data_IF_965549956935
#
_entry.id   IF_965549956935
#
_cell.length_a   1.000
_cell.length_b   1.000
_cell.length_c   1.000
_cell.angle_alpha   90.00
_cell.angle_beta   90.00
_cell.angle_gamma   90.00
#
_symmetry.space_group_name_H-M   'P 1'
#
loop_
_entity.id
_entity.type
_entity.pdbx_description
1 polymer ?
#
# COMPACT_ATOMS: atom_id res chain seq x y z
N UNK A 1 7.87 -5.52 9.08
CA UNK A 1 6.85 -5.23 7.97
C UNK A 1 6.23 -4.09 8.91
N UNK A 2 6.66 -3.98 10.17
CA UNK A 2 6.13 -2.56 10.86
C UNK A 2 6.59 -1.03 10.20
N UNK A 3 7.90 -1.38 9.61
CA UNK A 3 7.83 -0.12 9.10
C UNK A 3 7.54 0.37 8.00
N UNK A 4 7.12 -0.48 7.23
CA UNK A 4 5.93 -0.12 5.86
C UNK A 4 4.71 0.44 6.63
N UNK A 5 3.63 -0.04 7.11
CA UNK A 5 3.00 0.52 7.97
C UNK A 5 3.14 1.97 8.56
N UNK A 6 4.38 1.91 9.44
CA UNK A 6 4.22 3.20 9.84
C UNK A 6 5.39 4.17 9.13
N UNK A 7 5.86 4.10 7.86
CA UNK A 7 6.09 4.75 6.73
C UNK A 7 4.55 5.27 5.91
N UNK A 8 3.56 4.21 5.90
CA UNK A 8 2.13 4.46 5.13
C UNK A 8 1.34 5.67 6.06
N UNK A 9 1.29 5.25 7.34
CA UNK A 9 0.79 5.84 8.56
C UNK A 9 1.40 7.36 8.13
N UNK A 10 2.89 7.55 8.04
CA UNK A 10 3.09 9.14 8.15
C UNK A 10 3.23 9.85 6.89
N UNK A 11 2.76 9.18 5.48
CA UNK A 11 2.48 9.35 4.55
C UNK A 11 0.98 9.88 4.23
N UNK A 12 0.34 8.95 4.72
CA UNK A 12 -1.36 9.09 4.56
C UNK A 12 -1.90 10.60 4.85
N UNK A 13 -1.17 10.73 6.14
CA UNK A 13 -2.36 12.49 6.53
C UNK A 13 -1.72 13.30 5.50
N UNK A 14 -0.71 12.93 4.41
CA UNK A 14 -0.43 14.31 3.64
C UNK A 14 -0.73 14.16 2.27
N UNK A 15 -1.55 12.88 1.70
CA UNK A 15 -1.93 12.60 0.80
C UNK A 15 -3.45 13.22 1.10
N UNK A 16 -3.98 14.77 0.45
CA UNK A 16 -5.51 15.33 0.98
C UNK A 16 -6.06 15.63 -0.46
N UNK A 17 -5.65 15.41 -1.67
CA UNK A 17 -6.13 15.12 -2.65
C UNK A 17 -6.87 14.46 -3.31
N UNK A 18 -6.03 12.96 -3.23
CA UNK A 18 -5.69 12.06 -3.41
C UNK A 18 -6.50 10.80 -2.43
N UNK A 19 -7.37 11.02 -1.71
CA UNK A 19 -8.05 10.62 -1.04
C UNK A 19 -8.61 9.08 -1.24
N UNK A 20 -9.01 8.79 -2.68
CA UNK A 20 -9.50 7.91 -3.16
C UNK A 20 -8.93 6.47 -3.51
N UNK A 21 -7.59 7.20 -3.42
CA UNK A 21 -6.07 6.32 -3.79
C UNK A 21 -5.86 5.64 -2.46
N UNK A 22 -5.72 6.63 -1.23
CA UNK A 22 -5.91 5.90 0.27
C UNK A 22 -6.53 4.94 0.10
N UNK A 23 -7.52 4.68 0.13
CA UNK A 23 -8.51 3.67 0.36
C UNK A 23 -7.29 2.29 -0.04
N UNK A 24 -7.32 2.23 -2.03
CA UNK A 24 -6.94 1.54 -2.53
C UNK A 24 -5.68 0.84 -2.36
N UNK A 25 -4.69 1.98 -1.61
CA UNK A 25 -3.49 1.51 -1.34
C UNK A 25 -3.19 0.75 0.07
N UNK A 26 -4.35 1.51 1.03
CA UNK A 26 -4.37 0.98 2.26
C UNK A 26 -4.83 -0.78 2.09
N UNK A 27 -5.84 -1.02 1.38
CA UNK A 27 -6.37 -2.60 1.03
C UNK A 27 -5.01 -3.14 0.37
N UNK A 28 -4.58 -2.72 -0.66
CA UNK A 28 -3.35 -3.49 -1.22
C UNK A 28 -2.74 -3.84 -0.46
N UNK A 29 -2.09 -2.58 1.02
CA UNK A 29 -0.88 -2.93 1.75
C UNK A 29 -1.50 -3.97 3.02
N UNK A 30 -2.52 -4.38 2.78
CA UNK A 30 -3.74 -5.14 4.23
C UNK A 30 -3.10 -6.60 3.22
N UNK A 31 -3.63 -6.58 2.18
CA UNK A 31 -3.60 -7.80 1.70
C UNK A 31 -2.21 -8.16 1.15
N UNK A 32 -1.44 -7.33 0.80
CA UNK A 32 0.25 -7.83 0.72
C UNK A 32 0.55 -8.63 2.05
N UNK A 33 0.73 -7.67 2.90
CA UNK A 33 0.74 -8.12 4.41
C UNK A 33 0.38 -9.52 4.66
N UNK A 34 -1.06 -10.05 4.63
CA UNK A 34 -1.55 -10.98 4.63
C UNK A 34 -1.36 -12.00 3.99
N UNK A 35 -0.81 -11.68 2.69
CA UNK A 35 -0.17 -13.10 1.79
C UNK A 35 1.30 -13.30 2.04
N UNK A 36 2.27 -12.05 2.69
CA UNK A 36 3.30 -12.42 3.09
C UNK A 36 3.49 -13.45 4.67
N UNK A 37 2.27 -13.21 5.23
CA UNK A 37 2.00 -13.82 6.54
C UNK A 37 1.47 -15.52 6.41
N UNK A 38 0.82 -15.83 5.29
CA UNK A 38 0.26 -16.67 4.26
C UNK A 38 1.47 -17.52 4.02
N UNK A 39 2.55 -16.59 3.76
CA UNK A 39 3.56 -17.32 2.60
C UNK A 39 3.76 -17.63 1.07
N UNK A 40 2.20 -16.93 0.72
CA UNK A 40 2.09 -16.72 -0.68
C UNK A 40 2.42 -14.99 -1.36
N UNK A 41 3.61 -15.93 -1.52
CA UNK A 41 4.58 -14.45 -2.26
C UNK A 41 4.11 -13.94 -3.32
N UNK A 42 3.15 -14.57 -4.87
CA UNK A 42 2.69 -14.10 -5.52
C UNK A 42 1.65 -12.96 -4.98
N UNK A 43 0.42 -13.45 -4.77
CA UNK A 43 -0.31 -12.57 -3.94
C UNK A 43 -0.01 -11.36 -3.25
N UNK A 44 1.04 -11.80 -2.57
CA UNK A 44 1.88 -10.45 -2.15
C UNK A 44 2.98 -9.64 -2.76
N UNK A 45 3.10 -10.15 -4.01
CA UNK A 45 3.89 -9.33 -5.02
C UNK A 45 3.16 -8.31 -6.33
N UNK A 46 1.80 -9.14 -6.07
CA UNK A 46 0.58 -8.59 -7.27
C UNK A 46 0.24 -7.25 -6.36
N UNK A 47 -0.48 -7.37 -4.86
CA UNK A 47 -0.52 -6.58 -4.18
C UNK A 47 -0.12 -4.70 -4.11
N UNK A 48 1.39 -5.19 -3.98
CA UNK A 48 2.37 -4.10 -3.80
C UNK A 48 3.14 -3.54 -5.41
N UNK A 49 3.11 -4.39 -6.45
CA UNK A 49 2.49 -3.83 -7.57
C UNK A 49 1.64 -3.31 -8.06
N UNK A 50 0.35 -3.10 -7.87
CA UNK A 50 -0.79 -2.51 -8.15
C UNK A 50 -0.75 -1.16 -7.45
N UNK A 51 -0.18 -1.21 -6.17
CA UNK A 51 0.62 0.31 -5.95
C UNK A 51 1.14 1.33 -5.93
N UNK A 52 2.41 0.26 -6.99
CA UNK A 52 3.47 0.96 -7.55
C UNK A 52 3.12 1.41 -9.12
N UNK A 53 2.10 0.90 -9.27
CA UNK A 53 1.22 0.70 -10.69
C UNK A 53 0.67 2.63 -10.47
N UNK A 54 0.11 2.85 -9.67
CA UNK A 54 -0.51 3.81 -9.38
C UNK A 54 0.18 5.21 -9.12
N UNK A 55 1.11 5.34 -9.26
CA UNK A 55 2.34 6.04 -9.20
C UNK A 55 2.25 6.77 -8.23
N UNK A 56 2.67 6.42 -7.00
CA UNK A 56 2.58 6.73 -5.76
C UNK A 56 3.66 7.86 -5.50
N UNK A 57 4.05 8.30 -6.32
CA UNK A 57 5.28 9.61 -5.93
C UNK A 57 4.73 10.64 -6.58
N UNK A 58 3.69 10.53 -7.64
CA UNK A 58 2.07 11.55 -7.67
C UNK A 58 1.75 12.10 -7.29
N UNK A 59 1.03 11.29 -5.98
CA UNK A 59 0.04 11.41 -5.02
C UNK A 59 0.12 12.76 -4.19
N UNK A 60 -0.74 14.04 -4.23
CA UNK A 60 -0.54 15.23 -3.54
C UNK A 60 -1.71 15.15 -2.45
#
# INVERSE_FOLDING_TARGET
MDDLRSLWSAIMPRLKKDADKIEFIDQNLKVALAAFEAKDKDKGRKAILAIYNLNVRSLR
#
